data_IF_253104791531
#
_entry.id   IF_253104791531
#
_cell.length_a   1.000
_cell.length_b   1.000
_cell.length_c   1.000
_cell.angle_alpha   90.00
_cell.angle_beta   90.00
_cell.angle_gamma   90.00
#
_symmetry.space_group_name_H-M   'P 1'
#
loop_
_entity.id
_entity.type
_entity.pdbx_description
1 polymer ?
#
# COMPACT_ATOMS: atom_id res chain seq x y z
N UNK A 1 22.31 -27.77 45.94
CA UNK A 1 20.82 -27.93 45.17
C UNK A 1 20.62 -26.66 44.63
N UNK A 2 20.56 -25.42 43.80
CA UNK A 2 20.38 -24.24 43.46
C UNK A 2 19.47 -23.88 42.54
N UNK A 3 18.51 -23.27 42.36
CA UNK A 3 17.27 -23.34 41.78
C UNK A 3 17.63 -22.34 40.89
N UNK A 4 18.44 -22.27 40.04
CA UNK A 4 18.30 -21.14 38.84
C UNK A 4 17.41 -21.38 38.04
N UNK A 5 16.49 -20.88 38.71
CA UNK A 5 14.67 -20.16 37.84
C UNK A 5 15.16 -19.06 36.70
N UNK A 6 15.06 -20.38 35.38
CA UNK A 6 14.80 -19.75 34.13
C UNK A 6 14.18 -18.63 34.06
N UNK A 7 13.95 -17.63 34.56
CA UNK A 7 13.45 -16.30 34.35
C UNK A 7 13.92 -15.59 33.20
N UNK A 8 14.49 -16.35 32.16
CA UNK A 8 15.16 -15.96 31.00
C UNK A 8 14.11 -16.72 30.05
N UNK A 9 12.96 -16.89 29.39
CA UNK A 9 12.25 -16.88 27.94
C UNK A 9 11.08 -16.67 27.87
N UNK A 10 10.32 -16.03 29.14
CA UNK A 10 8.95 -15.63 28.84
C UNK A 10 8.43 -13.94 29.27
N UNK A 11 9.70 -13.11 28.64
CA UNK A 11 9.17 -12.00 27.99
C UNK A 11 8.66 -12.23 26.62
N UNK A 12 7.21 -12.65 26.47
CA UNK A 12 6.22 -12.25 25.60
C UNK A 12 6.23 -10.68 25.36
N UNK A 13 7.41 -10.24 24.79
CA UNK A 13 7.46 -8.68 24.25
C UNK A 13 6.19 -8.67 23.12
N UNK A 14 5.33 -8.47 24.17
CA UNK A 14 3.78 -7.75 23.27
C UNK A 14 4.60 -6.48 22.23
N UNK A 15 5.13 -6.81 21.37
CA UNK A 15 5.63 -6.18 20.32
C UNK A 15 4.47 -5.28 19.87
N UNK A 16 5.27 -3.75 20.63
CA UNK A 16 4.53 -2.95 20.23
C UNK A 16 4.60 -2.28 18.83
N UNK A 17 3.75 -2.44 17.88
CA UNK A 17 3.82 -2.50 16.52
C UNK A 17 4.10 -0.46 16.74
N UNK A 18 5.60 -0.65 16.27
CA UNK A 18 6.20 0.37 15.72
C UNK A 18 6.84 0.25 14.74
N UNK A 19 7.29 1.57 13.62
CA UNK A 19 8.09 1.59 12.82
C UNK A 19 9.44 1.17 12.81
N UNK A 20 10.12 0.79 12.70
CA UNK A 20 11.34 0.86 12.72
C UNK A 20 12.18 2.09 12.31
N UNK A 21 13.35 2.18 13.58
CA UNK A 21 14.56 2.94 12.85
C UNK A 21 14.70 3.00 11.52
N UNK A 22 14.80 4.42 11.34
CA UNK A 22 15.36 4.31 9.49
C UNK A 22 17.06 3.90 9.11
N UNK A 23 17.27 3.11 8.38
CA UNK A 23 18.18 2.72 8.32
C UNK A 23 18.75 3.06 6.39
N UNK A 24 19.38 2.50 5.96
CA UNK A 24 20.35 2.72 4.31
C UNK A 24 19.09 2.66 3.76
N UNK A 25 18.45 1.71 3.42
CA UNK A 25 17.38 1.08 2.90
C UNK A 25 16.06 1.97 2.76
N UNK A 26 15.17 1.90 1.72
CA UNK A 26 13.86 2.55 1.40
C UNK A 26 12.85 1.57 1.77
N UNK A 27 11.97 1.59 2.81
CA UNK A 27 10.99 0.86 2.84
C UNK A 27 9.37 1.12 2.71
N UNK A 28 8.83 0.35 2.12
CA UNK A 28 7.24 0.17 2.09
C UNK A 28 6.64 -0.59 2.77
N UNK A 29 5.69 -0.17 3.95
CA UNK A 29 5.07 -0.80 4.76
C UNK A 29 3.73 -0.85 4.19
N UNK A 30 3.10 -2.35 4.00
CA UNK A 30 1.67 -2.32 4.30
C UNK A 30 0.38 -2.45 5.12
N UNK A 31 0.09 -1.41 5.35
CA UNK A 31 -0.45 -1.98 7.35
C UNK A 31 -1.76 -2.99 6.61
N UNK A 32 -2.08 -3.75 7.73
CA UNK A 32 -3.72 -4.66 7.85
C UNK A 32 -4.74 -4.07 8.02
N UNK A 33 -5.24 -3.19 6.58
CA UNK A 33 -6.35 -2.14 7.15
C UNK A 33 -6.93 -2.02 5.57
N UNK A 34 -8.62 -2.26 5.91
CA UNK A 34 -9.31 -1.72 4.52
C UNK A 34 -9.12 -0.32 3.83
N UNK A 35 -9.52 -1.04 2.41
CA UNK A 35 -9.21 0.58 1.89
C UNK A 35 -7.29 1.21 2.05
N UNK A 36 -6.44 -0.04 2.39
CA UNK A 36 -5.35 0.23 2.64
C UNK A 36 -4.60 1.13 3.25
N UNK A 37 -3.58 1.25 3.81
CA UNK A 37 -2.96 1.89 4.47
C UNK A 37 -0.86 1.66 3.71
N UNK A 38 -0.66 2.49 2.83
CA UNK A 38 1.36 1.75 2.79
C UNK A 38 2.00 3.33 3.33
N UNK A 39 3.12 2.72 4.07
CA UNK A 39 3.67 3.58 4.52
C UNK A 39 4.89 3.90 3.86
N UNK A 40 5.35 4.49 3.42
CA UNK A 40 6.95 4.91 2.61
C UNK A 40 7.83 5.68 3.38
N UNK A 41 9.11 4.64 4.04
CA UNK A 41 9.70 5.35 5.01
C UNK A 41 11.13 5.70 4.02
N UNK A 42 11.60 6.79 4.01
CA UNK A 42 12.86 7.12 3.30
C UNK A 42 14.01 6.26 3.82
N UNK A 43 14.95 6.11 3.13
CA UNK A 43 16.68 6.03 4.05
C UNK A 43 16.90 7.03 4.62
N UNK A 44 17.42 6.73 5.54
CA UNK A 44 17.71 7.41 6.89
C UNK A 44 18.62 8.77 6.35
N UNK A 45 18.27 9.89 6.60
CA UNK A 45 18.33 11.39 6.57
C UNK A 45 19.45 11.80 7.69
N UNK A 46 20.14 12.89 7.65
CA UNK A 46 20.63 13.70 8.55
C UNK A 46 19.78 14.91 9.26
N UNK A 47 19.24 14.96 8.57
CA UNK A 47 17.59 16.14 9.57
C UNK A 47 16.39 15.27 9.78
N UNK A 48 16.35 14.04 9.52
CA UNK A 48 15.37 13.65 9.96
C UNK A 48 15.68 12.76 11.35
N UNK A 49 14.75 12.71 12.42
CA UNK A 49 15.18 11.82 13.58
C UNK A 49 15.46 10.44 13.05
N UNK A 50 15.29 9.35 14.15
CA UNK A 50 15.41 8.11 14.22
C UNK A 50 14.93 7.20 13.73
N UNK A 51 13.58 7.35 13.28
CA UNK A 51 12.26 7.24 12.71
C UNK A 51 12.17 7.57 11.39
N UNK A 52 13.00 8.27 10.78
CA UNK A 52 12.78 9.10 9.41
C UNK A 52 11.77 9.85 9.21
N UNK A 53 11.57 9.73 7.59
CA UNK A 53 10.66 10.92 6.73
C UNK A 53 9.93 9.67 6.55
N UNK A 54 8.64 9.99 6.40
CA UNK A 54 7.71 8.99 5.72
C UNK A 54 6.56 9.82 4.81
N UNK A 55 5.95 8.82 3.55
CA UNK A 55 4.87 9.74 3.24
C UNK A 55 3.98 8.41 3.32
N UNK A 56 2.36 8.92 3.08
CA UNK A 56 1.44 7.75 3.42
C UNK A 56 0.53 7.69 2.17
N UNK A 57 0.50 6.73 2.10
CA UNK A 57 -0.80 6.33 0.89
C UNK A 57 -2.39 5.79 1.28
N UNK A 58 -2.99 6.41 1.51
CA UNK A 58 -4.36 6.22 2.35
C UNK A 58 -4.01 5.97 3.46
N UNK A 59 -5.03 5.92 4.39
CA UNK A 59 -5.07 5.78 6.00
C UNK A 59 -5.98 4.93 6.63
N UNK A 60 -6.56 3.72 5.50
CA UNK A 60 -7.25 2.92 5.58
C UNK A 60 -8.60 2.96 6.60
N UNK A 61 -9.11 2.08 7.24
CA UNK A 61 -10.17 1.58 8.12
C UNK A 61 -9.62 -0.06 8.72
N UNK A 62 -9.79 0.13 9.69
CA UNK A 62 -10.27 -1.11 10.93
C UNK A 62 -11.24 -2.21 9.95
N UNK A 63 -10.62 -3.41 9.76
CA UNK A 63 -11.57 -4.40 9.93
C UNK A 63 -12.04 -4.56 11.67
N UNK A 64 -12.75 -5.94 11.86
CA UNK A 64 -13.15 -6.26 13.11
C UNK A 64 -11.26 -7.18 13.73
N UNK A 65 -11.30 -7.16 14.68
CA UNK A 65 -10.39 -7.19 15.13
C UNK A 65 -8.65 -6.64 14.37
N UNK A 66 -8.72 -6.50 13.29
CA UNK A 66 -7.25 -5.70 12.71
C UNK A 66 -6.57 -4.27 13.60
N UNK A 67 -5.37 -3.87 13.07
CA UNK A 67 -5.05 -2.44 13.90
C UNK A 67 -6.11 -1.42 13.40
N UNK A 68 -6.48 -1.00 14.73
CA UNK A 68 -7.16 0.47 14.29
C UNK A 68 -6.36 2.17 14.92
N UNK A 69 -6.71 3.14 14.65
CA UNK A 69 -5.96 4.27 14.61
C UNK A 69 -5.13 4.83 15.12
N UNK A 70 -5.26 4.24 17.13
CA UNK A 70 -4.45 4.14 17.65
C UNK A 70 -3.17 3.27 17.61
N UNK A 71 -3.24 2.04 16.79
CA UNK A 71 -1.84 1.45 16.66
C UNK A 71 -1.01 2.38 15.40
N UNK A 72 -2.09 2.57 14.00
CA UNK A 72 -1.30 3.31 13.47
C UNK A 72 -0.52 4.64 13.75
N UNK A 73 -1.22 5.57 14.85
CA UNK A 73 -0.74 6.68 15.71
C UNK A 73 0.88 5.93 16.48
N UNK A 74 0.92 5.00 16.92
CA UNK A 74 1.78 4.18 17.65
C UNK A 74 2.98 3.75 16.58
N UNK A 75 2.64 3.27 14.96
CA UNK A 75 3.07 2.79 14.63
C UNK A 75 4.17 3.89 13.68
N UNK A 76 3.59 5.03 13.43
CA UNK A 76 3.84 6.02 13.15
C UNK A 76 4.83 7.13 13.86
N UNK A 77 4.51 6.79 15.00
CA UNK A 77 5.56 7.45 16.14
C UNK A 77 6.93 7.61 16.30
N UNK A 78 7.21 9.07 16.47
CA UNK A 78 8.78 9.82 15.90
C UNK A 78 9.05 9.89 14.58
N UNK A 79 8.68 9.43 13.54
CA UNK A 79 8.36 9.76 11.86
C UNK A 79 8.29 11.66 11.87
N UNK A 80 8.88 11.73 10.64
CA UNK A 80 8.23 13.32 9.83
C UNK A 80 7.66 12.67 9.37
N UNK A 81 6.53 13.07 8.92
CA UNK A 81 5.18 13.20 8.18
C UNK A 81 5.44 14.44 7.28
N UNK A 82 6.07 13.93 6.18
CA UNK A 82 6.26 14.71 4.43
C UNK A 82 5.20 15.12 3.53
N UNK A 83 4.29 13.93 3.30
CA UNK A 83 3.59 13.64 2.63
C UNK A 83 2.30 12.49 2.66
N UNK A 84 0.74 13.20 1.75
CA UNK A 84 -0.09 11.79 2.47
C UNK A 84 -1.10 12.17 1.13
N UNK A 85 -1.28 10.93 0.22
CA UNK A 85 -1.75 10.72 -0.62
C UNK A 85 -3.46 10.25 -0.31
N UNK A 86 -4.35 10.69 -0.74
CA UNK A 86 -5.74 10.30 -0.51
C UNK A 86 -6.23 9.48 -2.12
N UNK A 87 -6.07 8.32 -2.64
CA UNK A 87 -6.20 8.02 -3.73
C UNK A 87 -7.68 7.93 -4.28
N UNK A 88 -8.88 8.01 -2.90
CA UNK A 88 -10.06 8.42 -3.29
C UNK A 88 -11.16 9.12 -2.07
N UNK A 89 -11.58 9.44 -2.39
CA UNK A 89 -12.59 9.86 -1.44
C UNK A 89 -13.81 8.81 -0.13
N UNK A 90 -13.42 7.91 -0.55
CA UNK A 90 -14.53 6.67 0.29
C UNK A 90 -13.79 6.68 1.36
N UNK A 91 -14.25 6.34 2.69
CA UNK A 91 -14.58 6.58 4.33
C UNK A 91 -13.35 5.57 4.23
N UNK A 92 -13.28 4.42 3.65
CA UNK A 92 -12.50 3.08 4.59
C UNK A 92 -10.94 3.48 3.96
N UNK A 93 -10.60 4.80 2.66
CA UNK A 93 -9.49 4.64 2.21
C UNK A 93 -8.89 6.33 3.52
N UNK A 94 -9.74 6.62 3.87
CA UNK A 94 -9.74 7.90 5.03
C UNK A 94 -9.42 7.91 6.28
N UNK A 95 -10.03 6.46 6.70
CA UNK A 95 -11.09 6.77 7.80
C UNK A 95 -9.93 7.02 9.14
N UNK A 96 -8.36 7.29 9.18
CA UNK A 96 -7.61 7.33 9.67
C UNK A 96 -7.00 8.67 9.82
N UNK A 97 -7.13 9.68 8.99
CA UNK A 97 -6.41 10.21 8.33
C UNK A 97 -6.68 11.79 9.44
N UNK A 98 -7.91 11.97 9.59
CA UNK A 98 -8.43 13.17 10.63
C UNK A 98 -7.34 12.85 12.03
N UNK A 99 -7.41 11.95 12.61
CA UNK A 99 -6.51 11.11 13.78
C UNK A 99 -4.90 11.40 13.70
N UNK A 100 -4.27 10.70 12.48
CA UNK A 100 -3.29 11.30 12.31
C UNK A 100 -2.66 12.58 12.33
N UNK A 101 -3.49 13.48 11.24
CA UNK A 101 -2.80 14.90 11.36
C UNK A 101 -3.08 15.63 12.44
N UNK A 102 -4.64 15.27 12.99
CA UNK A 102 -4.23 16.06 14.70
C UNK A 102 -2.97 15.47 15.70
N UNK A 103 -2.61 14.40 15.42
CA UNK A 103 -2.08 13.98 16.42
C UNK A 103 -0.13 14.20 16.20
N UNK A 104 0.33 14.50 14.66
CA UNK A 104 1.41 15.18 14.17
C UNK A 104 1.40 16.56 14.88
N UNK A 105 0.13 17.33 14.57
CA UNK A 105 -0.14 19.28 14.72
C UNK A 105 1.17 19.78 13.51
N UNK A 106 0.90 19.23 12.77
CA UNK A 106 2.13 19.93 11.24
C UNK A 106 1.01 20.36 10.21
N UNK A 107 1.43 21.21 9.71
CA UNK A 107 0.48 21.53 8.44
C UNK A 107 1.09 20.05 7.27
N UNK A 108 0.88 19.79 7.09
CA UNK A 108 0.60 18.32 6.11
C UNK A 108 0.12 18.66 4.30
N UNK A 109 1.11 18.61 3.43
CA UNK A 109 0.51 18.31 1.96
C UNK A 109 -0.29 17.10 1.99
N UNK A 110 -1.62 17.24 1.36
CA UNK A 110 -2.42 16.07 1.12
C UNK A 110 -3.02 16.19 -0.58
N UNK A 111 -2.30 15.39 -1.10
CA UNK A 111 -2.54 15.17 -2.65
C UNK A 111 -3.49 14.42 -2.70
N UNK A 112 -4.57 14.85 -3.92
CA UNK A 112 -5.94 14.04 -4.02
C UNK A 112 -6.45 14.37 -5.51
N UNK A 113 -7.50 13.68 -6.27
CA UNK A 113 -7.93 13.81 -7.32
C UNK A 113 -9.21 14.58 -7.96
N UNK A 114 -10.02 15.04 -6.81
CA UNK A 114 -11.06 15.71 -6.94
C UNK A 114 -11.28 16.75 -5.88
N UNK A 115 -12.15 17.57 -6.26
CA UNK A 115 -12.53 18.56 -4.74
C UNK A 115 -12.40 17.89 -3.66
N UNK A 116 -11.50 18.95 -2.65
CA UNK A 116 -11.24 18.81 -1.79
C UNK A 116 -12.53 18.07 -0.22
N UNK A 117 -13.81 19.07 -0.80
CA UNK A 117 -15.05 19.26 -0.07
C UNK A 117 -15.34 17.43 0.36
N UNK A 118 -15.18 16.27 -1.07
CA UNK A 118 -15.17 15.29 -0.95
C UNK A 118 -14.15 14.31 0.22
N UNK A 119 -13.51 15.03 0.69
CA UNK A 119 -11.94 14.36 1.12
C UNK A 119 -12.02 15.21 2.61
N UNK A 120 -12.92 16.13 3.04
CA UNK A 120 -12.60 16.78 4.27
C UNK A 120 -13.26 16.32 5.33
N UNK A 121 -12.10 16.36 6.07
CA UNK A 121 -12.33 15.89 7.59
C UNK A 121 -12.48 16.67 8.82
N UNK A 122 -12.31 17.97 8.43
CA UNK A 122 -12.17 19.41 9.45
C UNK A 122 -11.45 19.20 10.31
N UNK A 123 -9.30 18.36 9.73
CA UNK A 123 -8.32 18.86 10.33
C UNK A 123 -7.42 20.13 9.62
N UNK A 124 -7.85 21.21 10.69
CA UNK A 124 -6.60 22.51 10.50
C UNK A 124 -5.41 21.89 9.66
N UNK A 125 -5.27 20.98 9.67
CA UNK A 125 -3.24 20.30 9.56
C UNK A 125 -3.38 19.99 8.60
N UNK A 126 -4.60 19.72 7.81
CA UNK A 126 -4.36 19.33 5.77
C UNK A 126 -3.90 20.58 5.17
N UNK A 127 -3.15 20.20 4.32
CA UNK A 127 -3.01 21.52 3.24
C UNK A 127 -3.12 20.60 2.24
N UNK A 128 -4.53 21.18 1.60
CA UNK A 128 -4.97 19.99 0.53
C UNK A 128 -4.01 20.39 -0.77
N UNK A 129 -4.07 19.40 -1.83
CA UNK A 129 -3.03 19.81 -2.99
C UNK A 129 -4.14 18.71 -3.85
N UNK A 130 -4.76 19.06 -4.68
CA UNK A 130 -5.75 18.71 -5.75
C UNK A 130 -4.78 18.35 -7.13
N UNK A 131 -4.76 16.99 -7.45
CA UNK A 131 -4.31 16.73 -8.94
C UNK A 131 -5.61 16.92 -9.94
N UNK A 132 -5.24 17.70 -11.31
CA UNK A 132 -6.41 17.71 -12.01
C UNK A 132 -6.46 16.45 -12.50
N UNK A 133 -7.41 16.08 -13.61
CA UNK A 133 -7.20 15.04 -14.36
C UNK A 133 -6.48 14.14 -15.51
N UNK A 134 -5.90 13.44 -15.06
CA UNK A 134 -5.04 13.31 -16.11
C UNK A 134 -4.93 11.76 -16.14
N UNK A 135 -4.41 11.17 -17.65
CA UNK A 135 -4.16 10.07 -17.61
C UNK A 135 -2.58 9.34 -18.00
N UNK A 136 -1.91 10.07 -18.08
CA UNK A 136 -0.41 9.59 -17.78
C UNK A 136 1.11 10.59 -17.11
N UNK A 137 2.04 9.79 -16.85
CA UNK A 137 3.01 11.17 -15.96
C UNK A 137 2.88 12.02 -16.69
N UNK A 138 3.56 11.88 -17.87
CA UNK A 138 3.95 13.01 -18.93
C UNK A 138 2.55 14.32 -18.65
N UNK A 139 1.26 14.07 -18.79
CA UNK A 139 -0.20 14.74 -18.74
C UNK A 139 -0.62 15.14 -17.18
N UNK A 140 -0.05 14.56 -16.68
CA UNK A 140 -0.35 14.77 -14.80
C UNK A 140 0.23 16.16 -14.41
N UNK A 141 2.00 16.03 -15.17
CA UNK A 141 2.95 17.19 -14.83
C UNK A 141 3.04 16.85 -13.52
N UNK A 142 3.07 15.98 -12.80
CA UNK A 142 3.12 15.84 -11.24
C UNK A 142 4.15 14.84 -10.86
N UNK A 143 4.96 15.48 -10.32
CA UNK A 143 6.41 14.62 -9.52
C UNK A 143 7.07 15.46 -8.12
N UNK A 144 7.21 14.80 -7.16
CA UNK A 144 7.57 15.33 -5.59
C UNK A 144 8.84 14.13 -5.74
N UNK A 145 9.90 14.89 -5.15
CA UNK A 145 10.94 14.42 -4.33
C UNK A 145 10.49 13.93 -2.92
N UNK A 146 10.57 12.68 -2.59
CA UNK A 146 9.74 12.63 -0.63
C UNK A 146 11.28 12.38 -0.22
N UNK A 147 12.45 12.03 -0.50
CA UNK A 147 13.37 12.33 -0.07
C UNK A 147 14.89 12.10 -1.51
N UNK A 148 15.91 11.95 -0.70
CA UNK A 148 16.75 12.16 -1.80
C UNK A 148 16.92 10.83 -3.30
N UNK A 149 16.81 10.32 -4.04
CA UNK A 149 16.63 9.22 -4.56
C UNK A 149 15.70 8.56 -4.95
N UNK A 150 14.30 9.35 -4.19
CA UNK A 150 12.89 8.85 -3.97
C UNK A 150 11.88 9.43 -4.38
N UNK A 151 10.95 9.43 -5.94
CA UNK A 151 9.93 10.19 -6.24
C UNK A 151 8.97 9.87 -6.10
N UNK A 152 8.24 10.35 -5.83
CA UNK A 152 6.70 9.83 -6.64
C UNK A 152 6.12 10.85 -7.55
N UNK A 153 5.52 9.93 -8.75
CA UNK A 153 4.53 10.44 -9.79
C UNK A 153 3.47 10.12 -9.90
N UNK A 154 2.66 11.03 -10.32
CA UNK A 154 1.26 10.27 -10.65
C UNK A 154 1.03 10.02 -12.19
N UNK A 155 0.63 8.68 -12.16
CA UNK A 155 -0.16 7.93 -13.36
C UNK A 155 -1.21 8.63 -13.96
N UNK A 156 -2.12 8.64 -13.39
CA UNK A 156 -3.66 9.25 -13.85
C UNK A 156 -4.30 9.66 -12.52
N UNK A 157 -5.10 10.23 -12.52
CA UNK A 157 -6.06 11.06 -11.69
C UNK A 157 -7.94 11.02 -12.10
N UNK A 158 -8.58 11.01 -11.44
CA UNK A 158 -9.58 11.78 -11.73
C UNK A 158 -10.50 11.10 -13.20
N UNK A 159 -9.66 9.63 -13.44
CA UNK A 159 -10.68 9.32 -15.16
C UNK A 159 -11.92 9.43 -15.09
N UNK A 160 -13.16 9.25 -13.72
CA UNK A 160 -14.83 9.32 -13.84
C UNK A 160 -14.56 10.60 -14.04
N UNK A 161 -13.63 11.57 -14.18
CA UNK A 161 -14.44 13.19 -14.44
C UNK A 161 -14.65 13.78 -13.03
N UNK A 162 -14.61 13.26 -12.07
CA UNK A 162 -14.76 13.45 -10.35
C UNK A 162 -16.40 13.27 -10.27
N UNK A 163 -17.19 13.02 -11.22
CA UNK A 163 -18.17 13.08 -11.47
C UNK A 163 -19.54 12.22 -10.40
N UNK A 164 -20.19 12.30 -9.52
CA UNK A 164 -21.08 11.22 -8.77
C UNK A 164 -21.82 12.22 -7.99
N UNK A 165 -23.07 11.21 -7.48
CA UNK A 165 -23.95 11.74 -6.38
C UNK A 165 -23.71 12.67 -5.31
N UNK A 166 -22.06 13.21 -4.72
CA UNK A 166 -22.16 13.73 -4.06
C UNK A 166 -20.72 14.59 -3.95
N UNK A 167 -20.69 14.86 -5.51
CA UNK A 167 -19.56 14.78 -5.99
C UNK A 167 -18.03 14.87 -5.55
N UNK A 168 -18.55 13.18 -5.07
CA UNK A 168 -16.96 12.14 -4.94
C UNK A 168 -16.55 12.03 -5.71
N UNK A 169 -14.96 11.55 -5.05
CA UNK A 169 -13.63 10.25 -5.95
C UNK A 169 -14.73 9.24 -5.77
N UNK A 170 -14.95 9.06 -6.81
CA UNK A 170 -15.73 7.31 -6.80
C UNK A 170 -14.07 6.60 -7.32
N UNK A 171 -14.41 5.04 -7.32
CA UNK A 171 -13.41 4.00 -7.34
C UNK A 171 -12.38 4.27 -8.85
N UNK A 172 -13.06 4.74 -9.81
CA UNK A 172 -12.76 5.12 -11.36
C UNK A 172 -11.82 6.53 -11.53
N UNK A 173 -12.02 7.33 -10.15
CA UNK A 173 -11.43 8.83 -10.04
C UNK A 173 -9.97 8.55 -9.15
N UNK A 174 -9.87 7.48 -8.84
CA UNK A 174 -8.61 7.19 -8.08
C UNK A 174 -7.48 7.54 -8.42
N UNK A 175 -6.98 8.04 -7.68
CA UNK A 175 -5.15 8.89 -7.97
C UNK A 175 -4.56 7.31 -8.33
N UNK A 176 -3.56 7.23 -9.28
CA UNK A 176 -2.95 6.10 -9.20
C UNK A 176 -1.20 7.03 -9.08
N UNK A 177 -0.75 6.60 -7.98
CA UNK A 177 0.22 6.70 -7.96
C UNK A 177 1.93 5.79 -8.52
N UNK A 178 3.08 6.30 -8.82
CA UNK A 178 4.40 5.55 -9.03
C UNK A 178 5.39 6.20 -8.09
N UNK A 179 5.56 5.54 -7.37
CA UNK A 179 6.98 5.83 -6.71
C UNK A 179 8.17 4.96 -7.60
N UNK A 180 9.37 5.75 -7.59
CA UNK A 180 10.58 5.20 -8.04
C UNK A 180 11.75 5.76 -6.88
N UNK A 181 12.57 4.72 -6.56
CA UNK A 181 13.81 4.86 -6.06
C UNK A 181 15.12 4.52 -7.00
N UNK A 182 15.64 5.67 -6.87
CA UNK A 182 17.02 5.53 -7.96
C UNK A 182 18.29 5.02 -6.51
N UNK A 183 18.41 3.90 -6.69
CA UNK A 183 19.36 3.59 -5.92
C UNK A 183 20.62 3.79 -6.17
N UNK A 184 21.16 4.43 -5.05
CA UNK A 184 23.39 4.78 -5.39
C UNK A 184 23.72 3.79 -5.54
N UNK A 185 24.55 3.19 -6.68
CA UNK A 185 25.58 2.53 -6.95
C UNK A 185 26.73 3.10 -6.65
N UNK A 186 27.66 2.38 -6.47
CA UNK A 186 29.14 2.60 -6.28
C UNK A 186 29.52 3.34 -7.45
N UNK A 187 28.68 2.85 -8.68
CA UNK A 187 29.20 3.17 -10.02
C UNK A 187 28.64 4.08 -10.78
N UNK A 188 27.71 4.85 -10.12
CA UNK A 188 26.63 5.83 -11.25
C UNK A 188 25.61 5.58 -11.89
N UNK A 189 25.09 3.79 -12.29
CA UNK A 189 24.46 2.96 -12.96
C UNK A 189 23.17 2.81 -11.82
N UNK A 190 22.20 4.19 -11.77
CA UNK A 190 21.02 3.95 -11.03
C UNK A 190 20.24 2.41 -11.43
N UNK A 191 20.28 1.55 -10.44
CA UNK A 191 18.92 0.69 -10.26
C UNK A 191 17.89 1.63 -9.71
N UNK A 192 16.36 1.48 -10.66
CA UNK A 192 15.34 1.76 -10.40
C UNK A 192 14.50 0.60 -9.86
N UNK A 193 13.69 0.92 -8.64
CA UNK A 193 13.09 -0.12 -8.27
C UNK A 193 11.83 1.24 -8.08
N UNK A 194 10.49 0.28 -8.76
CA UNK A 194 9.25 0.89 -9.14
C UNK A 194 8.14 0.44 -8.12
N UNK A 195 7.21 1.24 -7.68
CA UNK A 195 5.92 0.30 -7.02
C UNK A 195 4.66 1.53 -7.22
N UNK A 196 3.50 0.84 -7.63
CA UNK A 196 2.44 1.19 -8.20
C UNK A 196 1.20 1.21 -7.38
N UNK A 197 0.56 1.88 -7.28
CA UNK A 197 -0.82 2.27 -5.98
C UNK A 197 -1.59 2.90 -6.60
N UNK A 198 -2.85 2.01 -6.59
CA UNK A 198 -3.85 2.45 -7.90
C UNK A 198 -5.03 2.73 -6.75
N UNK A 199 -4.96 2.31 -5.38
CA UNK A 199 -6.15 2.56 -4.50
C UNK A 199 -7.32 2.12 -4.38
N UNK A 200 -8.37 2.18 -4.73
CA UNK A 200 -9.50 1.31 -5.32
C UNK A 200 -9.95 1.68 -6.56
N UNK A 201 -8.87 2.03 -7.77
CA UNK A 201 -9.25 2.15 -9.21
C UNK A 201 -10.04 0.82 -9.56
N UNK A 202 -11.32 1.16 -10.26
CA UNK A 202 -12.00 -0.19 -11.03
C UNK A 202 -12.87 0.77 -11.73
N UNK A 203 -12.51 0.19 -12.82
CA UNK A 203 -13.37 0.76 -14.43
C UNK A 203 -13.69 -0.50 -15.34
N UNK A 204 -14.53 -0.59 -16.55
CA UNK A 204 -14.82 -0.65 -17.35
C UNK A 204 -13.54 -0.96 -18.50
N UNK A 205 -14.31 -2.10 -19.45
CA UNK A 205 -12.65 -2.27 -20.11
C UNK A 205 -11.96 -1.27 -21.00
N UNK A 206 -13.34 -0.82 -21.63
CA UNK A 206 -12.57 0.74 -22.46
C UNK A 206 -12.03 1.96 -21.75
N UNK A 207 -12.60 2.35 -20.42
CA UNK A 207 -11.72 3.07 -19.64
C UNK A 207 -9.98 2.41 -18.95
N UNK A 208 -10.52 1.13 -18.77
CA UNK A 208 -8.81 1.00 -18.58
C UNK A 208 -7.95 0.41 -19.83
N UNK A 209 -8.69 0.29 -21.33
CA UNK A 209 -7.74 0.34 -22.63
C UNK A 209 -7.02 2.00 -22.51
N UNK A 210 -8.17 2.67 -22.49
CA UNK A 210 -7.72 4.32 -22.53
C UNK A 210 -6.69 4.13 -21.76
N UNK A 211 -6.38 3.99 -20.22
CA UNK A 211 -5.82 4.30 -19.46
C UNK A 211 -4.30 3.82 -20.35
N UNK A 212 -4.08 2.39 -20.30
CA UNK A 212 -3.46 1.99 -20.88
C UNK A 212 -2.57 2.20 -22.31
N UNK A 213 -3.29 2.44 -23.19
CA UNK A 213 -3.06 3.37 -24.52
C UNK A 213 -2.26 4.84 -24.05
N UNK A 214 -2.79 5.71 -22.76
CA UNK A 214 -2.48 6.89 -23.01
C UNK A 214 -1.32 6.70 -21.90
N UNK A 215 -1.04 6.38 -20.98
CA UNK A 215 -0.14 5.70 -19.37
C UNK A 215 1.32 4.98 -20.42
N UNK A 216 0.51 4.03 -21.01
CA UNK A 216 1.85 3.07 -21.51
C UNK A 216 2.49 2.61 -20.68
N UNK A 217 4.18 2.61 -20.58
CA UNK A 217 5.01 2.01 -19.90
C UNK A 217 5.08 2.89 -18.50
N UNK A 218 4.46 3.76 -17.72
CA UNK A 218 4.38 4.96 -17.35
C UNK A 218 3.45 3.38 -15.57
N UNK A 219 2.62 2.60 -16.41
CA UNK A 219 1.99 1.63 -15.78
C UNK A 219 2.86 0.52 -15.43
N UNK A 220 4.15 0.24 -15.57
CA UNK A 220 5.00 -0.99 -15.26
C UNK A 220 5.68 -0.49 -14.04
N UNK A 221 5.86 -1.62 -12.95
CA UNK A 221 5.48 -1.20 -11.80
C UNK A 221 6.54 -2.72 -11.50
N UNK A 222 7.49 -2.77 -10.45
CA UNK A 222 8.21 -3.95 -9.82
C UNK A 222 7.09 -4.41 -9.00
N UNK A 223 6.81 -3.55 -7.94
CA UNK A 223 5.64 -3.76 -6.55
C UNK A 223 4.49 -3.25 -7.29
N UNK A 224 3.34 -4.11 -7.22
CA UNK A 224 2.05 -3.44 -7.00
C UNK A 224 0.67 -3.84 -6.18
N UNK A 225 0.39 -2.62 -5.63
CA UNK A 225 -0.87 -2.85 -4.55
C UNK A 225 -2.15 -3.11 -5.23
N UNK A 226 -2.53 -4.40 -5.02
CA UNK A 226 -3.74 -4.42 -5.56
C UNK A 226 -4.82 -3.66 -5.89
N UNK A 227 -5.82 -3.24 -6.88
CA UNK A 227 -6.50 -2.19 -6.98
C UNK A 227 -7.91 -2.78 -6.22
N UNK A 228 -8.78 -1.81 -5.75
CA UNK A 228 -9.95 -2.09 -4.88
C UNK A 228 -9.71 -3.44 -3.97
N UNK A 229 -9.00 -3.70 -3.16
CA UNK A 229 -8.89 -4.99 -2.46
C UNK A 229 -8.10 -6.17 -3.39
N UNK A 230 -7.89 -6.25 -4.56
CA UNK A 230 -8.21 -7.52 -4.91
C UNK A 230 -8.90 -7.71 -5.56
N UNK A 231 -9.94 -7.36 -6.15
CA UNK A 231 -11.30 -7.03 -6.83
C UNK A 231 -11.33 -7.56 -8.52
N UNK A 232 -11.67 -8.86 -8.59
CA UNK A 232 -11.30 -9.21 -9.89
C UNK A 232 -12.40 -9.43 -10.84
N UNK A 233 -12.95 -8.90 -12.06
CA UNK A 233 -12.15 -8.39 -13.11
C UNK A 233 -11.86 -6.80 -13.39
N UNK A 234 -12.94 -6.17 -12.38
CA UNK A 234 -13.23 -4.62 -12.46
C UNK A 234 -11.95 -3.58 -12.28
N UNK A 235 -11.20 -4.46 -11.10
CA UNK A 235 -10.07 -3.47 -10.79
C UNK A 235 -8.80 -4.11 -10.96
N UNK A 236 -8.85 -5.49 -11.17
CA UNK A 236 -7.57 -5.89 -11.80
C UNK A 236 -7.42 -7.40 -12.89
N UNK A 237 -8.51 -6.53 -13.96
CA UNK A 237 -8.54 -7.40 -15.37
C UNK A 237 -7.14 -7.40 -15.55
N UNK A 238 -6.93 -8.80 -16.75
CA UNK A 238 -5.98 -9.76 -17.38
C UNK A 238 -5.82 -8.08 -17.90
N UNK A 239 -6.00 -7.71 -18.59
CA UNK A 239 -5.21 -6.44 -19.65
C UNK A 239 -4.53 -5.54 -18.64
N UNK A 240 -5.15 -5.21 -18.16
CA UNK A 240 -4.70 -4.17 -16.69
C UNK A 240 -3.33 -4.69 -15.88
N UNK A 241 -3.19 -6.00 -15.81
CA UNK A 241 -2.25 -6.72 -15.13
C UNK A 241 -1.12 -6.99 -15.76
N UNK A 242 -1.72 -7.03 -16.96
CA UNK A 242 -0.85 -7.65 -18.10
C UNK A 242 0.39 -5.97 -18.63
N UNK A 243 -0.62 -4.70 -18.28
CA UNK A 243 0.59 -3.29 -18.27
C UNK A 243 0.86 -3.20 -17.63
N UNK A 244 0.73 -3.46 -16.15
CA UNK A 244 1.61 -3.51 -15.14
C UNK A 244 2.98 -4.04 -14.61
N UNK A 245 2.56 -5.68 -14.96
CA UNK A 245 3.72 -6.99 -15.03
C UNK A 245 4.68 -6.85 -13.68
N UNK A 246 3.79 -6.39 -12.62
CA UNK A 246 4.34 -6.72 -11.68
C UNK A 246 5.00 -7.87 -10.81
N UNK A 247 6.20 -7.60 -10.09
CA UNK A 247 7.30 -9.03 -10.09
C UNK A 247 6.61 -9.49 -8.63
N UNK A 248 6.50 -7.84 -7.96
CA UNK A 248 6.01 -8.39 -6.35
C UNK A 248 4.72 -7.55 -6.48
N UNK A 249 3.02 -8.79 -5.66
CA UNK A 249 1.99 -8.03 -5.67
C UNK A 249 1.58 -8.12 -4.04
N UNK A 250 1.06 -7.26 -3.34
CA UNK A 250 -0.20 -7.54 -2.20
C UNK A 250 -0.97 -6.54 -2.34
N UNK A 251 -1.74 -7.75 -1.22
CA UNK A 251 -3.15 -6.80 -0.84
C UNK A 251 -3.56 -6.26 0.58
N UNK A 252 -4.30 -5.19 0.36
CA UNK A 252 -4.37 -4.97 1.78
C UNK A 252 -6.71 -4.75 1.82
N UNK A 253 -6.72 -6.18 1.70
CA UNK A 253 -8.52 -6.37 1.79
C UNK A 253 -9.16 -6.87 3.13
N UNK A 254 -10.49 -6.47 3.34
CA UNK A 254 -11.70 -7.24 3.71
C UNK A 254 -12.19 -8.33 3.57
N UNK A 255 -12.55 -9.30 4.54
CA UNK A 255 -13.03 -10.29 4.47
C UNK A 255 -14.71 -10.43 3.66
N UNK A 256 -15.09 -9.21 4.56
CA UNK A 256 -16.52 -8.58 4.31
C UNK A 256 -17.00 -8.72 2.71
N UNK A 257 -16.29 -8.33 1.87
CA UNK A 257 -16.19 -8.68 0.07
C UNK A 257 -16.00 -9.59 -0.39
N UNK A 258 -15.46 -10.99 0.46
CA UNK A 258 -15.24 -11.84 -0.61
C UNK A 258 -13.93 -11.61 -1.58
N UNK A 259 -12.53 -10.81 -0.57
CA UNK A 259 -11.43 -9.86 -1.16
C UNK A 259 -10.02 -10.58 -0.61
N UNK A 260 -9.09 -10.60 -1.67
CA UNK A 260 -9.19 -10.75 -2.80
C UNK A 260 -9.55 -12.38 -3.18
N UNK A 261 -9.59 -12.04 -4.90
CA UNK A 261 -10.11 -13.19 -5.38
C UNK A 261 -9.25 -14.14 -6.46
N UNK A 262 -9.76 -15.63 -6.35
CA UNK A 262 -8.60 -16.82 -6.59
C UNK A 262 -8.31 -16.00 -7.52
N UNK A 263 -8.50 -15.46 -8.86
CA UNK A 263 -8.44 -15.37 -10.05
C UNK A 263 -7.14 -14.93 -10.32
N UNK A 264 -6.92 -13.88 -9.03
CA UNK A 264 -5.36 -13.22 -9.55
C UNK A 264 -4.08 -14.21 -8.80
N UNK A 265 -4.65 -15.26 -8.24
CA UNK A 265 -3.37 -15.89 -7.32
C UNK A 265 -3.39 -16.85 -9.04
N UNK A 266 -4.63 -17.33 -9.43
CA UNK A 266 -4.65 -18.10 -10.60
C UNK A 266 -3.81 -17.52 -12.00
N UNK A 267 -3.62 -16.14 -12.14
CA UNK A 267 -2.75 -14.82 -12.79
C UNK A 267 -1.81 -15.26 -12.73
N UNK A 268 -1.14 -15.00 -11.83
CA UNK A 268 0.30 -15.06 -11.40
C UNK A 268 0.80 -16.57 -11.11
N UNK A 269 -0.03 -17.41 -10.81
CA UNK A 269 1.29 -18.63 -10.47
C UNK A 269 1.56 -19.04 -12.22
N UNK A 270 1.49 -18.47 -13.08
CA UNK A 270 1.19 -18.83 -14.20
C UNK A 270 1.93 -17.30 -14.98
N UNK A 271 2.24 -16.62 -14.43
CA UNK A 271 2.62 -15.85 -15.25
C UNK A 271 4.14 -15.23 -15.02
N UNK A 272 5.01 -15.32 -15.72
CA UNK A 272 6.87 -15.42 -15.77
C UNK A 272 7.49 -14.28 -14.87
N UNK A 273 6.35 -13.31 -15.06
CA UNK A 273 7.31 -11.89 -14.60
C UNK A 273 7.10 -11.92 -12.91
N UNK A 274 6.69 -12.69 -12.00
CA UNK A 274 6.48 -12.44 -11.19
C UNK A 274 7.73 -13.52 -10.10
N UNK A 275 8.35 -12.61 -9.31
CA UNK A 275 9.89 -13.49 -8.93
C UNK A 275 9.04 -14.83 -7.79
N UNK A 276 10.23 -15.75 -7.75
CA UNK A 276 9.42 -17.05 -6.88
C UNK A 276 10.13 -16.67 -5.57
N UNK A 277 9.67 -17.22 -4.50
CA UNK A 277 10.04 -16.77 -2.74
C UNK A 277 9.40 -18.25 -2.45
N UNK A 278 10.11 -17.84 -1.32
CA UNK A 278 9.63 -18.74 -0.22
C UNK A 278 8.33 -19.05 0.20
N UNK A 279 7.60 -20.19 0.60
CA UNK A 279 6.21 -20.10 1.17
C UNK A 279 5.91 -19.10 1.83
N UNK A 280 4.65 -18.81 1.76
CA UNK A 280 3.58 -17.63 3.16
C UNK A 280 2.45 -17.57 2.47
N UNK A 281 1.89 -17.47 4.20
CA UNK A 281 0.18 -17.74 4.08
C UNK A 281 -0.33 -16.75 3.10
N UNK A 282 -1.36 -17.25 2.24
CA UNK A 282 -2.11 -16.14 1.55
C UNK A 282 -3.51 -16.85 1.39
N UNK A 283 -4.72 -15.91 1.44
CA UNK A 283 -5.54 -15.99 1.23
C UNK A 283 -6.31 -15.60 -0.22
N UNK A 284 -7.42 -16.49 -0.48
CA UNK A 284 -8.06 -15.52 -1.35
C UNK A 284 -9.82 -15.97 -1.88
N UNK A 285 -11.05 -15.80 -2.50
CA UNK A 285 -12.00 -16.34 -2.31
C UNK A 285 -12.49 -16.78 -3.80
N UNK A 286 -12.94 -18.13 -3.90
CA UNK A 286 -13.33 -18.41 -5.55
C UNK A 286 -14.57 -17.88 -6.05
N UNK A 287 -15.27 -17.94 -7.33
CA UNK A 287 -16.22 -18.04 -7.63
C UNK A 287 -17.55 -17.55 -7.01
N UNK A 288 -17.31 -18.65 -6.04
CA UNK A 288 -19.26 -19.06 -5.21
C UNK A 288 -18.05 -17.97 -3.83
N UNK A 289 -17.05 -17.92 -3.47
CA UNK A 289 -17.11 -16.66 -2.28
C UNK A 289 -16.68 -17.98 -1.12
N UNK A 290 -15.93 -18.99 -1.80
CA UNK A 290 -15.41 -19.93 -0.55
C UNK A 290 -14.19 -19.44 -0.52
N UNK A 291 -13.70 -19.29 0.77
CA UNK A 291 -12.74 -19.05 1.61
C UNK A 291 -11.55 -20.41 1.09
N UNK A 292 -10.32 -19.75 0.48
CA UNK A 292 -9.26 -20.56 0.27
C UNK A 292 -7.84 -20.44 0.71
N UNK A 293 -7.75 -20.75 1.13
CA UNK A 293 -5.84 -20.69 1.71
C UNK A 293 -5.12 -21.20 0.76
N UNK A 294 -3.94 -20.72 0.70
CA UNK A 294 -2.87 -20.12 -0.47
C UNK A 294 -1.25 -20.41 0.36
N UNK A 295 -0.59 -21.47 0.37
CA UNK A 295 0.90 -20.90 0.47
C UNK A 295 1.78 -20.75 -1.28
N UNK A 296 1.68 -19.63 -1.61
CA UNK A 296 2.14 -19.49 -2.90
C UNK A 296 3.86 -19.30 -2.84
N UNK A 297 4.51 -19.94 -3.65
CA UNK A 297 5.94 -19.95 -3.85
C UNK A 297 6.07 -18.86 -4.55
N UNK A 298 5.31 -17.79 -4.92
CA UNK A 298 5.52 -16.41 -5.98
C UNK A 298 5.13 -15.11 -4.86
N UNK A 299 5.51 -14.22 -5.66
CA UNK A 299 5.61 -13.20 -4.29
C UNK A 299 4.43 -12.37 -4.48
N UNK A 300 3.41 -12.89 -3.87
CA UNK A 300 1.72 -12.50 -3.86
C UNK A 300 1.36 -12.78 -2.24
N UNK A 301 1.23 -11.29 -1.54
CA UNK A 301 1.21 -11.18 -0.46
C UNK A 301 -0.16 -10.74 0.28
N UNK A 302 -0.27 -10.66 0.90
CA UNK A 302 -1.78 -10.48 2.20
C UNK A 302 -1.51 -9.88 3.35
N UNK A 303 -2.07 -8.71 3.67
CA UNK A 303 -1.86 -8.57 4.55
C UNK A 303 -3.06 -8.63 6.11
N UNK A 304 -4.00 -9.49 5.52
CA UNK A 304 -5.20 -10.05 6.10
C UNK A 304 -5.61 -11.49 5.84
N UNK A 305 -4.88 -12.42 6.69
CA UNK A 305 -5.16 -13.85 5.86
C UNK A 305 -5.94 -14.82 6.63
N UNK A 306 -6.47 -15.62 6.85
CA UNK A 306 -6.82 -17.00 7.41
C UNK A 306 -5.98 -17.81 7.64
N UNK A 307 -5.73 -18.54 8.79
CA UNK A 307 -4.80 -19.71 9.47
C UNK A 307 -6.06 -21.11 9.80
N UNK A 308 -5.52 -21.94 9.44
CA UNK A 308 -6.94 -22.82 10.32
C UNK A 308 -6.32 -22.93 11.93
N UNK A 309 -7.61 -23.38 12.23
CA UNK A 309 -7.46 -23.17 13.66
C UNK A 309 -8.25 -24.08 14.11
N UNK A 310 -8.14 -24.87 15.24
CA UNK A 310 -8.65 -26.55 15.91
C UNK A 310 -9.98 -26.92 15.00
N UNK A 311 -10.90 -26.33 15.28
CA UNK A 311 -12.53 -25.73 14.86
C UNK A 311 -13.18 -24.78 13.92
N UNK A 312 -11.99 -24.21 13.33
CA UNK A 312 -12.49 -22.74 12.39
C UNK A 312 -11.56 -21.94 11.89
N UNK A 313 -11.55 -21.14 10.96
CA UNK A 313 -10.22 -19.77 10.37
C UNK A 313 -10.37 -19.00 11.69
N UNK A 314 -8.65 -18.90 11.71
CA UNK A 314 -8.35 -17.81 12.56
C UNK A 314 -7.61 -16.25 11.38
N UNK A 315 -8.25 -15.19 11.83
CA UNK A 315 -7.62 -14.08 11.12
C UNK A 315 -6.64 -14.24 11.96
N UNK A 316 -5.75 -14.03 10.76
CA UNK A 316 -4.10 -13.05 10.66
C UNK A 316 -3.63 -12.05 10.24
N UNK A 317 -3.04 -11.09 10.77
CA UNK A 317 -3.14 -9.44 10.19
C UNK A 317 -1.27 -9.45 9.97
N UNK A 318 -1.06 -8.98 8.94
CA UNK A 318 0.55 -9.00 8.92
C UNK A 318 0.95 -7.24 8.71
N UNK A 319 1.82 -6.99 8.42
CA UNK A 319 2.49 -5.82 8.41
C UNK A 319 3.16 -6.47 7.44
N UNK A 320 3.15 -6.25 5.97
CA UNK A 320 4.33 -6.47 4.79
C UNK A 320 5.47 -5.48 5.29
N UNK A 321 6.82 -5.36 4.95
CA UNK A 321 7.50 -4.59 4.99
C UNK A 321 8.66 -5.23 3.41
N UNK A 322 8.78 -3.94 2.68
CA UNK A 322 9.06 -3.97 1.03
C UNK A 322 10.59 -3.33 1.67
N UNK A 323 11.85 -4.09 1.63
CA UNK A 323 13.22 -3.20 1.82
C UNK A 323 13.75 -3.48 0.71
N UNK A 324 14.19 -2.34 -0.07
CA UNK A 324 14.91 -1.67 -0.86
C UNK A 324 16.34 -1.54 -0.45
N UNK A 325 17.07 -1.97 -1.16
CA UNK A 325 18.68 -1.87 -1.29
C UNK A 325 19.06 -0.64 -2.23
N UNK A 326 20.22 0.05 -2.22
CA UNK A 326 20.68 1.09 -3.31
C UNK A 326 20.97 0.21 -4.48
N UNK A 327 21.25 -1.56 -3.95
CA UNK A 327 21.47 -2.14 -5.18
C UNK A 327 19.57 -2.18 -6.10
N UNK A 328 19.10 -2.10 -5.22
CA UNK A 328 17.96 -2.59 -6.19
C UNK A 328 17.19 -3.94 -6.02
N UNK A 329 17.76 -4.38 -4.89
CA UNK A 329 17.44 -5.37 -4.33
C UNK A 329 16.23 -5.68 -3.65
N UNK A 330 14.87 -6.22 -3.38
CA UNK A 330 13.85 -6.34 -2.53
C UNK A 330 13.81 -7.63 -1.93
N UNK A 331 13.62 -7.70 -0.70
CA UNK A 331 13.46 -8.00 0.21
C UNK A 331 11.66 -8.16 0.83
N UNK A 332 10.99 -8.80 1.72
CA UNK A 332 9.60 -9.07 2.03
C UNK A 332 9.82 -9.53 2.98
N UNK A 333 9.22 -9.16 4.12
CA UNK A 333 9.20 -9.80 5.44
C UNK A 333 7.72 -9.45 6.08
N UNK A 334 7.41 -10.60 6.63
CA UNK A 334 5.62 -10.73 6.93
C UNK A 334 5.68 -10.76 8.44
N UNK A 335 5.53 -9.32 9.23
CA UNK A 335 5.69 -9.51 10.70
C UNK A 335 3.62 -9.62 11.29
N UNK A 336 3.52 -10.33 12.40
CA UNK A 336 2.23 -10.19 12.91
C UNK A 336 1.94 -9.39 13.36
N UNK A 337 1.06 -8.35 13.55
CA UNK A 337 0.59 -7.45 14.17
C UNK A 337 -0.23 -7.55 15.27
N UNK A 338 -0.66 -8.38 15.62
CA UNK A 338 -1.32 -8.61 16.88
C UNK A 338 -0.61 -9.62 17.95
N UNK A 339 0.69 -10.51 18.14
CA UNK A 339 0.88 -11.47 19.02
C UNK A 339 0.89 -10.71 20.14
#
# INVERSE_FOLDING_TARGET
>A
MKVILVIALLIQVSLSLEIPDADDKLHIYALPLVGGCTVIQCPKGEEDGAKGAVTIIDTGKSSSNSIGGKDVKRFLSGTTIKHIFLTNSNKNSRKYFKDILNSFKQYIPVHHPCSWKSYDTGSKYAQPKEIQQCSSISECDYEIELCPGVTISVVAAGLGECKGRDDGANNIDSLIAKMTYTGADTYGYGTYVTALFSGNFEASGSVVSRLIEKAGEDLSADIYRLSNEGNYPLANSRTLLNAIKARYVFTSSEHKKSLPRCEIYDYYKTNDNIDHVERHPYTCYDANKKLTNIDPEVALYGTNVYQPDEKKYKKVFFVLDFSINSSGDIGVKMTNAKN
#
